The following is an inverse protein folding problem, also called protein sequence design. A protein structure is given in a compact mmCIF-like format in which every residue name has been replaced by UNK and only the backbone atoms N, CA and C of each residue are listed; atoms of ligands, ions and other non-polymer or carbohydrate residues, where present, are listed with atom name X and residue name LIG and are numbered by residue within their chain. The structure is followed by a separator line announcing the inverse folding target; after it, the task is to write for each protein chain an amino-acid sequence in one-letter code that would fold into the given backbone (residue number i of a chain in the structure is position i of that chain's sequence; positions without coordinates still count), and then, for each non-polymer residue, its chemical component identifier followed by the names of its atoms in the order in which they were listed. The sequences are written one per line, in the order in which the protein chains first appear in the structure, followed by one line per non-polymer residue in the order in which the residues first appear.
data_IF_282525168557
#
_entry.id   IF_282525168557
#
_cell.length_a   1.000
_cell.length_b   1.000
_cell.length_c   1.000
_cell.angle_alpha   90.00
_cell.angle_beta   90.00
_cell.angle_gamma   90.00
#
_symmetry.space_group_name_H-M   'P 1'
#
loop_
_entity.id
_entity.type
_entity.pdbx_description
1 polymer ?
#
# COMPACT_ATOMS: atom_id res chain seq x y z
N UNK A 1 12.97 35.07 -3.00
CA UNK A 1 12.17 33.94 -3.30
C UNK A 1 13.15 33.01 -2.78
N UNK A 2 13.64 33.21 -1.41
CA UNK A 2 14.39 32.37 -0.87
C UNK A 2 14.17 30.82 -1.01
N UNK A 3 15.29 29.94 -1.98
CA UNK A 3 15.20 28.91 -2.18
C UNK A 3 15.90 28.33 -0.91
N UNK A 4 15.59 27.34 -0.12
CA UNK A 4 16.03 26.56 1.10
C UNK A 4 16.73 25.64 0.31
N UNK A 5 17.65 25.88 -0.70
CA UNK A 5 18.46 24.43 -1.47
C UNK A 5 18.91 23.49 0.23
N UNK A 6 18.50 22.25 0.00
CA UNK A 6 19.38 22.03 1.14
C UNK A 6 20.62 21.09 0.26
N UNK A 7 21.42 21.95 1.26
CA UNK A 7 22.95 21.87 0.44
C UNK A 7 23.67 20.59 1.19
N UNK A 8 23.32 19.32 0.25
CA UNK A 8 23.68 18.27 0.62
C UNK A 8 25.35 17.45 0.78
N UNK A 9 26.42 18.49 0.75
CA UNK A 9 27.54 18.54 0.37
C UNK A 9 28.20 19.62 1.06
N UNK A 10 27.59 20.50 1.81
CA UNK A 10 28.69 21.44 2.83
C UNK A 10 27.36 21.27 4.18
N UNK A 11 26.57 20.86 4.47
CA UNK A 11 25.79 20.97 5.66
C UNK A 11 25.83 20.17 6.85
N UNK A 12 25.86 19.75 8.18
CA UNK A 12 26.27 19.11 9.01
C UNK A 12 25.36 17.68 8.89
N UNK A 13 26.00 16.67 8.87
CA UNK A 13 25.22 15.36 8.69
C UNK A 13 23.88 15.02 9.71
N UNK A 14 24.24 15.36 10.54
CA UNK A 14 23.08 15.39 11.96
C UNK A 14 22.08 15.88 11.77
N UNK A 15 22.16 17.11 11.83
CA UNK A 15 20.98 17.83 11.75
C UNK A 15 19.77 17.58 10.31
N UNK A 16 20.55 17.18 9.70
CA UNK A 16 20.09 16.93 8.45
C UNK A 16 19.26 15.72 8.20
N UNK A 17 19.82 14.47 8.96
CA UNK A 17 19.02 13.09 9.35
C UNK A 17 17.94 13.11 10.02
N UNK A 18 18.09 14.27 10.93
CA UNK A 18 17.42 14.59 12.02
C UNK A 18 16.05 14.96 11.47
N UNK A 19 16.26 16.29 10.18
CA UNK A 19 15.20 16.50 9.16
C UNK A 19 14.11 15.61 8.77
N UNK A 20 15.08 14.55 8.01
CA UNK A 20 14.44 13.85 7.61
C UNK A 20 13.83 12.34 7.92
N UNK A 21 14.54 11.99 9.09
CA UNK A 21 13.94 10.88 10.05
C UNK A 21 12.59 11.26 10.93
N UNK A 22 13.13 12.74 11.67
CA UNK A 22 11.67 12.56 12.32
C UNK A 22 10.40 12.59 11.55
N UNK A 23 10.43 13.46 10.49
CA UNK A 23 8.80 13.00 10.08
C UNK A 23 8.50 11.57 9.73
N UNK A 24 9.60 10.54 8.78
CA UNK A 24 9.45 9.31 8.85
C UNK A 24 8.67 8.55 10.03
N UNK A 25 9.72 8.79 10.94
CA UNK A 25 8.97 8.26 12.66
C UNK A 25 7.59 8.71 12.75
N UNK A 26 7.60 9.53 12.99
CA UNK A 26 5.90 10.26 13.05
C UNK A 26 4.88 9.97 12.21
N UNK A 27 5.89 9.23 11.21
CA UNK A 27 4.65 9.01 9.97
C UNK A 27 4.47 7.12 10.39
N UNK A 28 5.45 6.29 10.93
CA UNK A 28 5.28 5.21 11.47
C UNK A 28 4.46 4.94 12.52
N UNK A 29 4.95 5.86 13.32
CA UNK A 29 4.16 5.87 14.51
C UNK A 29 2.35 6.36 14.72
N UNK A 30 1.87 7.19 13.48
CA UNK A 30 0.44 7.41 13.02
C UNK A 30 0.26 6.27 12.73
N UNK A 31 0.92 5.71 11.62
CA UNK A 31 0.67 3.81 10.96
C UNK A 31 0.09 3.01 12.05
N UNK A 32 0.98 2.85 13.02
CA UNK A 32 0.98 1.87 14.16
C UNK A 32 -0.32 2.21 14.99
N UNK A 33 -0.40 3.75 15.39
CA UNK A 33 -1.90 3.90 16.34
C UNK A 33 -3.22 3.31 15.40
N UNK A 34 -3.04 4.17 14.14
CA UNK A 34 -4.70 3.51 13.32
C UNK A 34 -4.35 2.18 12.99
N UNK A 35 -3.46 1.53 13.10
CA UNK A 35 -3.53 -0.46 13.22
C UNK A 35 -4.10 -0.76 13.95
N UNK A 36 -4.00 0.19 15.52
CA UNK A 36 -4.45 -0.29 16.83
C UNK A 36 -6.02 0.19 17.17
N UNK A 37 -6.36 1.35 16.59
CA UNK A 37 -7.08 2.12 16.98
C UNK A 37 -8.46 1.33 15.89
N UNK A 38 -8.15 0.72 14.30
CA UNK A 38 -8.38 0.63 13.54
C UNK A 38 -9.69 -1.09 14.35
N UNK A 39 -8.65 -1.75 15.12
CA UNK A 39 -8.88 -2.55 15.59
C UNK A 39 -9.84 -2.78 16.68
N UNK A 40 -9.56 -1.82 17.77
CA UNK A 40 -10.04 -1.26 18.77
C UNK A 40 -11.58 -1.33 18.25
N UNK A 41 -11.98 -0.04 17.28
CA UNK A 41 -13.02 0.29 16.93
C UNK A 41 -13.87 -0.99 16.05
N UNK A 42 -13.09 -1.43 15.58
CA UNK A 42 -13.74 -2.88 14.60
C UNK A 42 -14.17 -4.13 15.91
N UNK A 43 -13.20 -3.79 16.93
CA UNK A 43 -13.84 -5.04 18.16
C UNK A 43 -14.85 -4.81 18.84
N UNK A 44 -15.00 -3.71 19.52
CA UNK A 44 -15.68 -2.63 20.37
C UNK A 44 -16.95 -2.71 19.33
N UNK A 45 -17.41 -2.14 18.01
CA UNK A 45 -18.52 -2.22 17.33
C UNK A 45 -19.08 -3.26 17.17
N UNK A 46 -18.12 -4.35 16.28
CA UNK A 46 -18.80 -5.75 15.52
C UNK A 46 -18.57 -7.01 16.00
N UNK A 47 -18.09 -7.00 17.55
CA UNK A 47 -17.73 -7.76 18.32
C UNK A 47 -16.59 -8.64 17.87
N UNK A 48 -16.10 -10.39 18.34
CA UNK A 48 -15.13 -11.01 18.17
C UNK A 48 -15.61 -12.30 17.16
N UNK A 49 -16.67 -11.86 16.07
CA UNK A 49 -16.78 -11.98 14.69
C UNK A 49 -15.92 -11.25 13.73
N UNK A 50 -16.40 -9.90 14.11
CA UNK A 50 -15.59 -9.09 13.16
C UNK A 50 -14.19 -9.11 12.99
N UNK A 51 -13.75 -9.48 14.13
CA UNK A 51 -11.98 -9.76 14.45
C UNK A 51 -11.97 -10.61 13.54
N UNK A 52 -12.68 -11.69 13.82
CA UNK A 52 -12.21 -13.37 12.87
C UNK A 52 -12.34 -12.82 11.59
N UNK A 53 -13.20 -11.67 10.87
CA UNK A 53 -13.13 -11.58 9.83
C UNK A 53 -11.85 -10.97 9.03
N UNK A 54 -11.95 -9.73 9.63
CA UNK A 54 -10.35 -8.70 9.76
C UNK A 54 -9.14 -9.93 9.51
N UNK A 55 -9.31 -10.60 10.59
CA UNK A 55 -7.66 -12.23 9.99
C UNK A 55 -7.75 -12.90 9.10
N UNK A 56 -8.74 -13.15 8.81
CA UNK A 56 -8.92 -13.96 6.84
C UNK A 56 -8.70 -12.75 5.98
N UNK A 57 -8.61 -11.59 6.40
CA UNK A 57 -8.64 -10.56 5.05
C UNK A 57 -6.88 -10.12 5.19
N UNK A 58 -6.82 -9.99 6.29
CA UNK A 58 -5.61 -9.06 6.18
C UNK A 58 -3.91 -9.94 5.53
N UNK A 59 -3.99 -11.36 5.20
CA UNK A 59 -2.97 -11.49 4.45
C UNK A 59 -3.52 -11.18 2.79
N UNK A 60 -4.23 -11.08 2.43
CA UNK A 60 -5.10 -10.44 1.13
C UNK A 60 -4.67 -9.06 1.13
N UNK A 61 -4.78 -8.32 2.32
CA UNK A 61 -4.18 -6.57 2.15
C UNK A 61 -2.68 -6.50 1.97
N UNK A 62 -2.09 -7.48 3.36
CA UNK A 62 -0.79 -7.46 3.28
C UNK A 62 0.01 -7.69 1.57
N UNK A 63 -0.46 -8.31 1.07
CA UNK A 63 -0.13 -8.94 -0.35
C UNK A 63 0.14 -7.77 -1.35
N UNK A 64 -1.24 -7.01 -1.20
CA UNK A 64 -1.60 -5.92 -2.13
C UNK A 64 -0.18 -5.17 -1.53
N UNK A 65 -0.26 -4.91 -0.39
CA UNK A 65 0.89 -4.04 -0.09
C UNK A 65 2.20 -4.18 0.05
N UNK A 66 2.31 -5.39 0.10
CA UNK A 66 3.93 -6.03 -0.37
C UNK A 66 4.16 -5.50 -2.20
N UNK A 67 3.09 -5.98 -2.84
CA UNK A 67 3.53 -5.33 -5.09
C UNK A 67 3.77 -3.82 -5.00
N UNK A 68 2.89 -3.02 -3.79
CA UNK A 68 3.00 -1.78 -4.11
C UNK A 68 3.99 -1.21 -3.16
N UNK A 69 4.86 -1.95 -2.26
CA UNK A 69 6.00 -1.57 -1.49
C UNK A 69 7.55 -2.51 -2.73
N UNK A 70 7.15 -3.20 -3.26
CA UNK A 70 8.10 -3.78 -3.97
C UNK A 70 8.04 -2.95 -5.55
N UNK A 71 6.96 -2.38 -6.54
CA UNK A 71 7.29 -1.65 -7.42
C UNK A 71 7.65 -0.10 -7.12
N UNK A 72 7.18 0.57 -5.62
CA UNK A 72 7.73 1.75 -5.44
C UNK A 72 9.37 1.72 -4.58
N UNK A 73 9.61 0.92 -4.07
CA UNK A 73 11.36 0.63 -3.61
C UNK A 73 12.20 0.55 -5.05
N UNK A 74 11.61 -0.95 -6.15
CA UNK A 74 12.26 -0.63 -7.45
C UNK A 74 12.27 0.90 -8.06
N UNK A 75 11.18 1.53 -8.15
CA UNK A 75 10.75 2.80 -8.93
C UNK A 75 11.86 3.95 -8.41
N UNK A 76 11.76 3.79 -7.28
CA UNK A 76 12.67 4.65 -5.95
C UNK A 76 14.04 4.84 -6.46
N UNK A 77 14.86 3.43 -6.58
CA UNK A 77 15.74 3.20 -7.03
C UNK A 77 16.55 3.57 -8.42
N UNK A 78 15.61 3.00 -9.18
CA UNK A 78 16.21 4.16 -10.59
C UNK A 78 15.68 5.12 -10.38
N UNK A 79 15.42 5.77 -9.35
CA UNK A 79 14.68 7.23 -9.78
C UNK A 79 16.26 7.88 -9.06
N UNK A 80 16.70 7.24 -8.24
CA UNK A 80 18.17 7.57 -7.70
C UNK A 80 19.20 7.66 -8.58
N UNK A 81 19.04 6.26 -9.39
CA UNK A 81 20.17 5.97 -9.97
C UNK A 81 20.42 6.60 -11.60
N UNK A 82 19.29 7.21 -12.30
CA UNK A 82 19.48 8.22 -12.97
C UNK A 82 19.77 9.47 -12.87
N UNK A 83 19.05 9.90 -11.59
CA UNK A 83 19.65 10.86 -10.79
C UNK A 83 21.06 11.33 -10.27
N UNK A 84 21.68 10.40 -9.97
CA UNK A 84 22.88 10.37 -10.29
C UNK A 84 24.03 10.60 -11.16
N UNK A 85 23.16 10.01 -12.45
CA UNK A 85 24.03 10.03 -13.87
C UNK A 85 23.31 11.31 -14.60
N UNK A 86 22.70 12.15 -13.71
CA UNK A 86 22.77 13.57 -14.57
C UNK A 86 21.64 13.21 -15.77
N UNK A 87 20.85 12.47 -15.81
CA UNK A 87 20.13 11.79 -17.03
C UNK A 87 18.28 11.98 -16.48
N UNK A 88 18.08 13.56 -16.91
CA UNK A 88 16.49 14.39 -16.12
C UNK A 88 15.78 13.29 -16.72
N UNK A 89 15.59 12.82 -18.32
CA UNK A 89 14.80 12.27 -19.05
C UNK A 89 14.36 11.20 -19.32
N UNK A 90 15.52 10.12 -18.49
CA UNK A 90 15.42 8.72 -18.15
C UNK A 90 14.87 8.71 -17.04
N UNK A 91 15.41 9.56 -15.69
CA UNK A 91 14.32 9.60 -14.23
C UNK A 91 13.15 9.46 -14.84
N UNK A 92 12.51 10.41 -15.49
CA UNK A 92 11.13 11.28 -15.44
C UNK A 92 10.52 9.86 -16.05
N UNK A 93 10.96 9.15 -17.22
CA UNK A 93 10.45 7.75 -17.91
C UNK A 93 10.31 6.98 -17.07
N UNK A 94 11.53 6.77 -16.25
CA UNK A 94 11.12 5.71 -15.46
C UNK A 94 10.22 5.75 -13.95
N UNK A 95 10.32 6.99 -13.61
CA UNK A 95 9.06 7.00 -12.77
C UNK A 95 7.72 7.32 -12.58
N UNK A 96 7.53 7.47 -14.26
CA UNK A 96 6.03 7.26 -15.12
C UNK A 96 6.27 6.25 -15.61
N UNK A 97 7.26 5.27 -15.56
CA UNK A 97 6.57 3.80 -15.72
C UNK A 97 6.60 2.94 -14.62
N UNK A 98 6.89 3.20 -12.94
CA UNK A 98 7.56 2.94 -11.78
C UNK A 98 5.54 3.16 -11.73
N UNK A 99 4.69 4.53 -11.75
CA UNK A 99 3.53 4.55 -11.71
C UNK A 99 2.77 3.69 -11.99
N UNK A 100 2.60 4.60 -13.55
CA UNK A 100 1.50 3.11 -14.01
C UNK A 100 1.95 2.18 -13.44
N UNK A 101 2.80 1.08 -13.94
CA UNK A 101 3.19 -0.23 -13.19
C UNK A 101 2.42 -0.75 -12.07
N UNK A 102 2.71 0.32 -11.04
CA UNK A 102 2.09 0.16 -9.58
C UNK A 102 0.21 0.03 -9.79
N UNK A 103 -0.38 1.08 -10.34
CA UNK A 103 -1.65 1.10 -10.93
C UNK A 103 -2.35 0.44 -11.50
N UNK A 104 -1.21 -0.20 -12.57
CA UNK A 104 -1.92 -1.19 -13.31
C UNK A 104 -1.71 -2.65 -11.84
N UNK A 105 -0.75 -3.10 -12.21
CA UNK A 105 -1.04 -4.09 -11.11
C UNK A 105 -1.83 -3.85 -9.67
N UNK A 106 -2.30 -3.12 -9.36
CA UNK A 106 -3.40 -2.63 -8.00
C UNK A 106 -4.70 -2.58 -8.37
N UNK A 107 -4.88 -2.26 -10.00
CA UNK A 107 -6.61 -2.34 -10.70
C UNK A 107 -6.77 -3.96 -10.66
N UNK A 108 -5.39 -4.56 -11.57
CA UNK A 108 -5.66 -6.11 -11.87
C UNK A 108 -5.70 -7.00 -10.45
N UNK A 109 -5.03 -7.01 -9.67
CA UNK A 109 -5.23 -7.65 -8.35
C UNK A 109 -6.73 -7.17 -7.42
N UNK A 110 -7.21 -5.74 -7.66
CA UNK A 110 -8.31 -5.37 -7.08
C UNK A 110 -9.72 -5.98 -7.93
N UNK A 111 -9.33 -6.47 -8.93
CA UNK A 111 -10.50 -6.93 -10.04
C UNK A 111 -10.30 -8.02 -9.80
N UNK A 112 -9.12 -8.91 -9.61
CA UNK A 112 -9.52 -10.32 -9.65
C UNK A 112 -9.46 -10.93 -8.64
N UNK A 113 -9.30 -9.85 -7.12
CA UNK A 113 -9.51 -10.05 -5.63
C UNK A 113 -11.19 -9.98 -5.48
N UNK A 114 -11.64 -9.26 -6.48
CA UNK A 114 -13.64 -9.13 -6.09
C UNK A 114 -13.88 -9.87 -6.90
N UNK A 115 -13.51 -10.39 -8.08
CA UNK A 115 -14.07 -11.81 -8.66
C UNK A 115 -14.07 -13.23 -7.91
N UNK A 116 -13.15 -13.03 -7.29
CA UNK A 116 -12.95 -14.41 -6.75
C UNK A 116 -14.11 -14.36 -5.27
N UNK A 117 -13.73 -13.42 -4.37
CA UNK A 117 -14.57 -13.18 -3.81
C UNK A 117 -16.75 -13.25 -4.11
N UNK A 118 -16.89 -12.42 -5.38
CA UNK A 118 -18.22 -12.86 -6.13
C UNK A 118 -18.60 -13.90 -6.20
N UNK A 119 -17.62 -14.87 -6.65
CA UNK A 119 -17.49 -16.11 -7.28
C UNK A 119 -17.85 -17.08 -6.00
N UNK A 120 -16.98 -16.90 -4.86
CA UNK A 120 -17.30 -17.46 -3.67
C UNK A 120 -18.29 -17.32 -2.63
N UNK A 121 -19.33 -16.08 -3.05
CA UNK A 121 -20.64 -15.64 -2.54
C UNK A 121 -21.87 -16.31 -3.20
N UNK A 122 -21.38 -16.69 -4.86
CA UNK A 122 -22.53 -16.75 -5.48
C UNK A 122 -22.55 -18.69 -5.27
N UNK A 123 -21.14 -19.08 -5.11
CA UNK A 123 -21.35 -20.72 -4.93
C UNK A 123 -21.94 -20.86 -3.67
N UNK A 124 -21.54 -19.91 -2.67
CA UNK A 124 -22.37 -20.59 -1.05
C UNK A 124 -23.23 -20.04 -1.08
N UNK A 125 -23.98 -19.00 -2.40
CA UNK A 125 -25.46 -18.43 -1.81
C UNK A 125 -26.33 -19.87 -2.44
N UNK A 126 -26.14 -20.03 -3.48
CA UNK A 126 -26.44 -21.21 -4.21
C UNK A 126 -26.57 -23.00 -3.16
N UNK A 127 -25.45 -23.39 -2.75
CA UNK A 127 -25.44 -23.99 -2.02
C UNK A 127 -26.63 -23.89 -0.77
N UNK A 128 -26.31 -22.92 -0.27
CA UNK A 128 -27.70 -22.58 0.82
C UNK A 128 -29.22 -22.39 0.58
N UNK A 129 -29.50 -22.50 -0.64
CA UNK A 129 -30.57 -22.23 -1.25
C UNK A 129 -30.33 -22.87 -2.33
N UNK A 130 -30.54 -24.05 -2.19
CA UNK A 130 -30.84 -25.53 -3.47
C UNK A 130 -32.60 -24.83 -3.77
N UNK A 131 -32.44 -24.79 -5.14
CA UNK A 131 -33.32 -24.54 -5.99
C UNK A 131 -34.28 -25.19 -5.71
N UNK A 132 -36.16 -24.66 -5.05
CA UNK A 132 -37.17 -25.69 -5.01
C UNK A 132 -37.34 -25.92 -6.75
N UNK A 133 -36.57 -26.70 -7.63
CA UNK A 133 -37.37 -27.13 -8.42
C UNK A 133 -37.82 -28.15 -8.20
N UNK A 134 -39.16 -28.31 -7.64
CA UNK A 134 -40.11 -29.16 -7.81
C UNK A 134 -41.40 -28.55 -7.16
N UNK A 135 -42.18 -27.85 -8.55
CA UNK A 135 -43.69 -27.82 -8.65
C UNK A 135 -44.07 -27.62 -10.37
#
# INVERSE_FOLDING_TARGET
MNETRVDYLNGKLFPMILKFSIPAAISLLITAIYNIVDRMFVGNFNGTSALAGLSVCFPLSYMMMAFALMCSAGGSTFFSLFSGQNEPEKMNRSFGNAMVLVCVFEIILSALLHYDVCDYARKRYQSRHPANHRE
#
